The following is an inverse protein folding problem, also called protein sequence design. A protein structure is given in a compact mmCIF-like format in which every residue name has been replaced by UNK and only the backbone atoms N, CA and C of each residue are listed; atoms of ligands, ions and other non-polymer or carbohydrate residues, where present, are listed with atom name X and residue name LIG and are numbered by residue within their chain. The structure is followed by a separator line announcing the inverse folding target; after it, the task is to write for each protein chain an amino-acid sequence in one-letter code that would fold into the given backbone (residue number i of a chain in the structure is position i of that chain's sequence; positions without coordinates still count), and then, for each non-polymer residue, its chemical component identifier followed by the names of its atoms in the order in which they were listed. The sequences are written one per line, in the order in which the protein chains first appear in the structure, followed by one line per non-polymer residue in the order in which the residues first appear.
data_IF_092612916118
#
_entry.id   IF_092612916118
#
_cell.length_a   1.000
_cell.length_b   1.000
_cell.length_c   1.000
_cell.angle_alpha   90.00
_cell.angle_beta   90.00
_cell.angle_gamma   90.00
#
_symmetry.space_group_name_H-M   'P 1'
#
loop_
_entity.id
_entity.type
_entity.pdbx_description
1 polymer ?
#
# COMPACT_ATOMS: atom_id res chain seq x y z
N UNK A 1 13.90 -18.86 10.28
CA UNK A 1 13.24 -18.56 10.97
C UNK A 1 13.81 -19.40 12.09
N UNK A 2 14.15 -18.84 13.34
CA UNK A 2 14.76 -19.55 14.14
C UNK A 2 13.60 -20.20 15.12
N UNK A 3 13.86 -21.26 15.78
CA UNK A 3 12.56 -22.15 16.89
C UNK A 3 12.95 -21.57 18.13
N UNK A 4 11.97 -20.80 18.41
CA UNK A 4 11.27 -20.26 19.68
C UNK A 4 11.44 -21.11 20.82
N UNK A 5 10.95 -22.23 20.49
CA UNK A 5 10.81 -23.07 21.73
C UNK A 5 11.09 -24.71 21.20
N UNK A 6 11.87 -25.52 21.78
CA UNK A 6 11.85 -27.03 21.83
C UNK A 6 10.98 -27.58 21.51
N UNK A 7 11.24 -28.95 20.83
CA UNK A 7 9.60 -29.71 20.28
C UNK A 7 8.68 -29.26 19.12
N UNK A 8 8.88 -27.82 18.72
CA UNK A 8 8.44 -27.48 17.79
C UNK A 8 8.42 -27.57 16.56
N UNK A 9 7.78 -27.27 15.34
CA UNK A 9 7.97 -27.59 14.06
C UNK A 9 8.64 -26.26 13.38
N UNK A 10 9.11 -26.38 12.15
CA UNK A 10 9.75 -25.16 11.96
C UNK A 10 8.42 -24.24 11.31
N UNK A 11 7.47 -24.44 11.32
CA UNK A 11 6.04 -24.13 10.94
C UNK A 11 5.22 -23.65 12.11
N UNK A 12 5.88 -23.97 13.78
CA UNK A 12 5.64 -23.86 14.71
C UNK A 12 6.31 -22.71 16.15
N UNK A 13 5.74 -21.68 16.05
CA UNK A 13 5.97 -20.53 17.47
C UNK A 13 5.42 -19.40 17.16
N UNK A 14 5.79 -18.21 17.86
CA UNK A 14 5.48 -16.83 17.94
C UNK A 14 5.99 -16.30 16.83
N UNK A 15 5.02 -15.35 15.96
CA UNK A 15 5.27 -15.19 14.80
C UNK A 15 5.57 -13.41 15.25
N UNK A 16 6.50 -12.87 15.16
CA UNK A 16 6.78 -11.27 15.48
C UNK A 16 6.19 -10.26 14.48
N UNK A 17 4.88 -9.95 14.47
CA UNK A 17 4.48 -9.17 13.54
C UNK A 17 5.14 -7.94 13.24
N UNK A 18 5.93 -7.44 12.53
CA UNK A 18 6.15 -6.05 12.20
C UNK A 18 5.25 -5.08 12.11
N UNK A 19 5.40 -4.26 13.35
CA UNK A 19 4.23 -2.68 13.21
C UNK A 19 5.21 -1.43 12.33
N UNK A 20 6.35 -1.68 12.21
CA UNK A 20 7.75 -0.42 12.07
C UNK A 20 8.66 -1.47 11.70
N UNK A 21 9.38 -1.26 10.81
CA UNK A 21 10.88 -1.92 9.96
C UNK A 21 11.75 -0.75 9.78
N UNK A 22 13.00 -1.15 9.39
CA UNK A 22 13.61 0.18 8.81
C UNK A 22 13.07 0.29 7.38
N UNK A 23 13.19 -0.62 6.50
CA UNK A 23 13.16 -0.80 5.27
C UNK A 23 11.65 0.09 4.84
N UNK A 24 10.58 0.27 6.01
CA UNK A 24 9.72 1.15 5.38
C UNK A 24 9.85 2.62 5.71
N UNK A 25 10.73 2.57 6.56
CA UNK A 25 11.41 4.37 7.39
C UNK A 25 12.21 4.82 6.15
N UNK A 26 13.19 3.37 5.17
CA UNK A 26 13.85 4.25 4.29
C UNK A 26 12.99 4.43 2.79
N UNK A 27 12.08 3.97 2.74
CA UNK A 27 10.52 4.12 1.81
C UNK A 27 9.56 5.62 1.94
N UNK A 28 9.83 5.35 3.21
CA UNK A 28 8.96 6.81 3.82
C UNK A 28 10.00 8.03 3.31
N UNK A 29 11.54 8.19 4.22
CA UNK A 29 11.93 9.47 3.74
C UNK A 29 12.07 9.45 2.33
N UNK A 30 12.46 8.38 1.28
CA UNK A 30 12.89 8.48 -0.05
C UNK A 30 11.45 8.91 -0.49
N UNK A 31 10.23 8.54 -0.27
CA UNK A 31 8.84 9.44 -1.01
C UNK A 31 8.75 10.75 -0.16
N UNK A 32 8.92 11.18 1.05
CA UNK A 32 8.66 12.51 1.44
C UNK A 32 9.84 13.55 1.30
N UNK A 33 11.16 12.87 0.60
CA UNK A 33 12.31 13.78 0.07
C UNK A 33 12.08 13.95 -1.70
N UNK A 34 11.60 12.72 -2.16
CA UNK A 34 10.98 12.98 -3.62
C UNK A 34 9.84 14.14 -3.66
N UNK A 35 8.84 13.91 -2.87
CA UNK A 35 7.60 14.90 -3.31
C UNK A 35 8.20 16.41 -2.70
N UNK A 36 9.25 16.56 -2.06
CA UNK A 36 10.12 18.06 -1.83
C UNK A 36 10.92 18.40 -2.89
N UNK A 37 11.71 17.83 -3.21
CA UNK A 37 12.66 18.53 -4.22
C UNK A 37 13.47 17.24 -5.40
N UNK A 38 12.07 16.11 -5.27
CA UNK A 38 12.69 15.08 -6.25
C UNK A 38 13.53 14.13 -6.05
N UNK A 39 14.06 13.51 -6.98
CA UNK A 39 14.74 12.24 -6.75
C UNK A 39 16.49 13.05 -6.61
N UNK A 40 16.41 12.47 -5.07
CA UNK A 40 17.80 12.89 -4.57
C UNK A 40 18.62 11.73 -4.08
N UNK A 41 19.80 12.14 -3.80
CA UNK A 41 20.80 10.81 -4.29
C UNK A 41 20.74 10.23 -2.99
N UNK A 42 21.13 10.37 -1.75
CA UNK A 42 20.56 9.66 -0.64
C UNK A 42 19.30 8.80 -0.59
N UNK A 43 18.32 9.64 -0.90
CA UNK A 43 17.04 9.16 -0.97
C UNK A 43 17.26 7.63 -2.28
N UNK A 44 17.72 7.86 -3.64
CA UNK A 44 17.96 6.66 -4.47
C UNK A 44 19.08 5.58 -3.55
N UNK A 45 19.90 6.17 -3.07
CA UNK A 45 20.60 5.33 -2.32
C UNK A 45 19.71 4.34 -1.40
N UNK A 46 19.12 4.60 -0.31
CA UNK A 46 18.31 4.18 0.48
C UNK A 46 17.53 3.13 -0.15
N UNK A 47 16.71 3.73 -1.24
CA UNK A 47 15.88 2.74 -2.25
C UNK A 47 16.88 1.58 -2.47
N UNK A 48 17.88 1.55 -3.20
CA UNK A 48 18.86 0.63 -3.73
C UNK A 48 19.27 -0.26 -2.43
N UNK A 49 19.34 0.21 -1.47
CA UNK A 49 19.72 -0.41 -0.56
C UNK A 49 18.65 -1.68 0.23
N UNK A 50 17.73 -1.26 -0.32
CA UNK A 50 16.79 -2.65 0.16
C UNK A 50 16.41 -3.23 -1.26
N UNK A 51 16.51 -2.73 -2.51
CA UNK A 51 16.96 -3.80 -4.07
C UNK A 51 17.82 -4.54 -3.50
N UNK A 52 19.10 -3.98 -2.76
CA UNK A 52 20.50 -4.81 -2.67
C UNK A 52 20.26 -6.08 -2.40
N UNK A 53 19.52 -6.09 -0.85
CA UNK A 53 19.16 -6.98 -0.03
C UNK A 53 18.21 -8.12 0.03
N UNK A 54 17.08 -7.71 -1.54
CA UNK A 54 16.62 -8.68 -1.51
C UNK A 54 17.11 -9.02 -3.24
N UNK A 55 18.52 -9.15 -3.27
CA UNK A 55 19.24 -8.91 -4.93
C UNK A 55 19.41 -9.12 -5.88
N UNK A 56 18.28 -7.56 -5.90
CA UNK A 56 17.83 -6.71 -7.33
C UNK A 56 18.85 -5.45 -7.59
N UNK A 57 19.04 -5.56 -8.61
CA UNK A 57 19.94 -4.41 -9.26
C UNK A 57 19.38 -3.03 -8.98
N UNK A 58 20.29 -2.37 -8.66
CA UNK A 58 20.03 -0.66 -8.87
C UNK A 58 19.16 -0.11 -9.48
N UNK A 59 18.08 0.77 -9.24
CA UNK A 59 17.49 1.47 -9.93
C UNK A 59 18.01 1.81 -11.30
N UNK A 60 16.85 1.80 -12.10
CA UNK A 60 17.78 2.16 -13.76
C UNK A 60 17.79 3.85 -13.84
N UNK A 61 18.65 4.17 -14.66
CA UNK A 61 18.32 5.92 -14.24
C UNK A 61 16.72 6.60 -14.94
N UNK A 62 16.33 5.90 -15.75
CA UNK A 62 14.67 5.96 -16.16
C UNK A 62 13.77 6.54 -15.06
N UNK A 63 14.13 5.64 -14.23
CA UNK A 63 13.25 5.15 -12.69
C UNK A 63 13.74 6.53 -11.97
N UNK A 64 14.47 7.08 -12.14
CA UNK A 64 15.20 8.27 -11.36
C UNK A 64 15.53 9.41 -11.85
N UNK A 65 14.44 9.44 -13.43
CA UNK A 65 14.70 10.41 -14.35
C UNK A 65 13.76 11.83 -13.89
N UNK A 66 12.98 11.71 -12.89
CA UNK A 66 11.81 12.85 -12.51
C UNK A 66 10.96 12.32 -11.35
N UNK A 67 10.51 13.42 -10.83
CA UNK A 67 9.77 12.84 -9.42
C UNK A 67 9.17 12.14 -9.43
N UNK A 68 7.84 11.61 -10.73
CA UNK A 68 6.80 11.10 -11.29
C UNK A 68 7.37 9.47 -11.10
N UNK A 69 8.62 9.65 -12.28
CA UNK A 69 10.08 8.40 -12.80
C UNK A 69 9.91 7.49 -10.73
N UNK A 70 10.47 7.79 -10.34
CA UNK A 70 10.93 8.08 -8.91
C UNK A 70 9.98 7.56 -8.16
N UNK A 71 9.01 8.57 -7.76
CA UNK A 71 7.38 7.92 -7.33
C UNK A 71 6.83 6.64 -7.25
N UNK A 72 7.31 6.30 -9.21
CA UNK A 72 6.57 5.44 -9.41
C UNK A 72 7.35 4.06 -9.15
N UNK A 73 8.63 4.43 -9.36
CA UNK A 73 9.82 3.02 -8.49
C UNK A 73 9.56 2.97 -6.92
N UNK A 74 9.32 4.00 -6.47
CA UNK A 74 9.28 4.01 -5.07
C UNK A 74 7.83 3.42 -4.39
N UNK A 75 6.95 3.57 -5.06
CA UNK A 75 5.70 2.63 -5.02
C UNK A 75 6.12 1.04 -5.56
N UNK A 76 6.25 0.64 -6.26
CA UNK A 76 6.61 -0.41 -6.71
C UNK A 76 7.29 -1.42 -5.43
N UNK A 77 8.34 -0.15 -5.25
CA UNK A 77 9.79 -1.55 -4.21
C UNK A 77 8.38 -1.26 -2.55
N UNK A 78 7.41 -0.43 -2.45
CA UNK A 78 6.68 -0.12 -1.07
C UNK A 78 5.42 -1.36 -1.50
N UNK A 79 5.35 -1.94 -2.61
CA UNK A 79 4.34 -3.05 -2.83
C UNK A 79 5.31 -4.60 -2.49
N UNK A 80 6.34 -4.40 -2.93
CA UNK A 80 7.18 -5.68 -3.25
C UNK A 80 7.58 -5.89 -1.39
N UNK A 81 8.01 -5.02 -1.05
CA UNK A 81 8.73 -4.70 0.10
C UNK A 81 8.21 -4.95 0.99
N UNK A 82 6.83 -4.50 1.29
CA UNK A 82 5.99 -4.59 2.63
C UNK A 82 4.64 -5.64 2.10
N UNK A 83 4.91 -6.47 1.27
CA UNK A 83 3.58 -7.55 0.99
C UNK A 83 3.61 -7.93 1.91
N UNK A 84 1.88 -8.07 2.52
CA UNK A 84 1.47 -8.58 3.54
C UNK A 84 1.65 -8.21 4.70
N UNK A 85 2.77 -6.91 4.85
CA UNK A 85 2.49 -6.44 6.33
C UNK A 85 1.49 -5.43 6.16
N UNK A 86 0.09 -4.93 5.83
CA UNK A 86 -0.65 -4.45 5.84
C UNK A 86 -0.71 -2.30 5.51
N UNK A 87 0.24 -2.72 4.63
CA UNK A 87 0.64 -1.29 4.21
C UNK A 87 -0.27 -0.80 3.02
N UNK A 88 0.02 -1.71 2.27
CA UNK A 88 -1.04 -1.22 0.65
C UNK A 88 -2.18 -0.56 0.73
N UNK A 89 -3.05 -1.11 1.61
CA UNK A 89 -4.16 -0.16 1.70
C UNK A 89 -4.55 0.98 1.98
N UNK A 90 -3.43 1.23 3.25
CA UNK A 90 -3.26 2.56 3.33
C UNK A 90 -2.67 3.70 2.28
N UNK A 91 -1.15 2.79 1.61
CA UNK A 91 -0.68 3.64 0.87
C UNK A 91 -1.59 3.76 -0.70
N UNK A 92 -2.98 3.21 -1.03
CA UNK A 92 -3.70 3.45 -1.81
C UNK A 92 -4.55 4.79 -1.24
N UNK A 93 -4.48 4.54 -0.16
CA UNK A 93 -6.05 5.79 0.25
C UNK A 93 -5.38 7.25 0.71
N UNK A 94 -4.11 7.10 0.83
CA UNK A 94 -3.28 8.46 1.38
C UNK A 94 -2.73 9.28 -0.51
N UNK A 95 -2.82 8.02 -1.15
CA UNK A 95 -2.46 8.67 -2.62
C UNK A 95 -3.57 8.61 -3.17
N UNK A 96 -4.75 8.52 -2.67
CA UNK A 96 -5.84 8.84 -3.91
C UNK A 96 -6.17 8.13 -4.94
N UNK A 97 -5.29 6.88 -4.61
CA UNK A 97 -5.12 6.10 -5.77
C UNK A 97 -6.01 4.66 -6.00
N UNK A 98 -7.09 4.47 -5.62
CA UNK A 98 -8.15 3.34 -5.58
C UNK A 98 -8.29 2.87 -6.95
N UNK A 99 -8.62 4.29 -7.99
CA UNK A 99 -8.71 3.90 -9.39
C UNK A 99 -7.57 3.70 -10.31
N UNK A 100 -6.20 3.03 -9.95
CA UNK A 100 -5.29 2.55 -10.29
C UNK A 100 -5.23 1.25 -10.10
N UNK A 101 -6.27 0.95 -9.02
CA UNK A 101 -6.15 -0.87 -8.96
C UNK A 101 -7.44 -1.24 -9.02
N UNK A 102 -8.42 -0.31 -9.48
CA UNK A 102 -9.87 -1.25 -9.46
C UNK A 102 -10.29 -0.35 -10.79
N UNK A 103 -9.74 0.31 -11.93
CA UNK A 103 -10.46 1.43 -12.22
C UNK A 103 -11.25 2.20 -12.00
N UNK A 104 -11.72 3.13 -13.05
CA UNK A 104 -12.25 4.40 -12.71
C UNK A 104 -13.92 4.34 -12.30
N UNK A 105 -14.34 5.09 -11.22
CA UNK A 105 -15.97 5.17 -11.16
C UNK A 105 -16.53 4.62 -12.93
N UNK A 106 -18.11 3.96 -12.46
CA UNK A 106 -18.99 3.91 -13.53
C UNK A 106 -18.05 2.59 -14.72
N UNK A 107 -17.26 2.47 -14.37
CA UNK A 107 -15.96 1.18 -15.38
C UNK A 107 -16.53 0.32 -15.28
N UNK A 108 -15.55 -0.75 -16.10
CA UNK A 108 -15.24 -2.21 -16.35
C UNK A 108 -15.11 -3.06 -15.04
N UNK A 109 -14.76 -1.96 -13.81
CA UNK A 109 -13.68 -2.82 -12.80
C UNK A 109 -12.87 -3.37 -13.05
N UNK A 110 -12.36 -4.84 -12.14
CA UNK A 110 -11.31 -5.68 -12.04
C UNK A 110 -11.83 -6.94 -11.98
N UNK A 111 -10.89 -7.75 -13.06
CA UNK A 111 -11.14 -9.09 -12.95
C UNK A 111 -10.37 -9.83 -11.91
N UNK A 112 -10.88 -10.89 -10.77
CA UNK A 112 -9.66 -11.77 -10.02
C UNK A 112 -9.56 -12.44 -10.95
N UNK A 113 -8.23 -12.97 -11.65
CA UNK A 113 -8.13 -14.15 -11.49
C UNK A 113 -7.78 -15.18 -11.18
N UNK A 114 -7.53 -16.44 -10.66
CA UNK A 114 -7.23 -17.57 -10.20
C UNK A 114 -5.79 -18.19 -10.54
N UNK A 115 -4.56 -18.73 -9.90
CA UNK A 115 -3.65 -19.14 -10.15
C UNK A 115 -3.25 -19.66 -11.68
N UNK A 116 -4.50 -20.31 -12.48
CA UNK A 116 -3.99 -20.63 -14.03
C UNK A 116 -4.75 -19.72 -14.92
N UNK A 117 -4.78 -18.12 -14.18
CA UNK A 117 -5.36 -17.16 -15.45
C UNK A 117 -6.89 -17.21 -15.47
N UNK A 118 -7.63 -17.95 -15.10
CA UNK A 118 -9.17 -18.10 -15.34
C UNK A 118 -9.87 -16.59 -14.23
N UNK A 119 -10.79 -16.28 -14.74
CA UNK A 119 -11.25 -15.13 -14.45
C UNK A 119 -12.25 -15.78 -13.37
N UNK A 120 -12.46 -15.29 -12.39
CA UNK A 120 -13.33 -15.93 -10.95
C UNK A 120 -14.80 -14.55 -10.87
N UNK A 121 -13.94 -13.40 -10.07
CA UNK A 121 -14.90 -12.43 -9.60
C UNK A 121 -14.38 -11.32 -10.13
N UNK A 122 -15.57 -10.46 -10.38
CA UNK A 122 -15.38 -8.88 -11.04
C UNK A 122 -15.53 -8.15 -10.13
N UNK A 123 -14.88 -7.04 -9.72
CA UNK A 123 -14.86 -6.32 -8.57
C UNK A 123 -15.10 -5.13 -8.97
N UNK A 124 -15.82 -3.85 -8.43
CA UNK A 124 -15.59 -2.53 -8.67
C UNK A 124 -16.58 -2.27 -10.31
N UNK A 125 -17.41 -3.15 -10.78
CA UNK A 125 -17.60 -2.92 -11.74
C UNK A 125 -18.97 -2.04 -11.58
N UNK A 126 -19.23 -0.99 -12.37
CA UNK A 126 -20.20 -0.13 -12.52
C UNK A 126 -20.48 0.87 -11.12
N UNK A 127 -19.19 0.76 -10.41
CA UNK A 127 -19.63 1.09 -9.34
C UNK A 127 -19.43 2.30 -8.61
N UNK A 128 -20.63 3.33 -8.31
CA UNK A 128 -20.54 4.41 -8.09
C UNK A 128 -19.47 5.73 -7.44
N UNK A 129 -19.30 6.98 -7.96
CA UNK A 129 -18.52 7.70 -7.36
C UNK A 129 -18.57 7.76 -5.81
N UNK A 130 -19.65 7.89 -5.53
CA UNK A 130 -20.02 8.23 -3.85
C UNK A 130 -19.13 6.59 -3.11
N UNK A 131 -19.12 5.53 -4.22
CA UNK A 131 -18.59 4.19 -3.15
C UNK A 131 -17.08 3.95 -3.30
N UNK A 132 -16.32 5.13 -4.10
CA UNK A 132 -15.15 5.28 -4.43
C UNK A 132 -14.59 6.10 -2.92
N UNK A 133 -15.48 7.57 -3.03
CA UNK A 133 -15.44 8.63 -1.70
C UNK A 133 -15.00 7.33 -0.56
N UNK A 134 -16.06 6.83 0.20
CA UNK A 134 -16.46 5.77 0.99
C UNK A 134 -15.57 4.91 1.35
N UNK A 135 -14.72 4.60 0.32
CA UNK A 135 -13.35 3.88 0.56
C UNK A 135 -12.32 4.20 0.95
N UNK A 136 -12.64 5.58 0.76
CA UNK A 136 -11.30 6.89 1.53
C UNK A 136 -11.10 7.04 3.10
N UNK A 137 -12.46 6.94 3.77
CA UNK A 137 -12.49 7.33 4.60
C UNK A 137 -13.38 6.25 5.59
N UNK A 138 -13.25 6.03 6.36
CA UNK A 138 -14.03 4.97 7.49
C UNK A 138 -15.85 5.51 8.01
N UNK A 139 -16.70 5.53 7.71
CA UNK A 139 -18.27 5.31 8.20
C UNK A 139 -17.20 5.46 9.99
N UNK A 140 -18.09 6.65 10.57
CA UNK A 140 -18.14 6.44 11.99
C UNK A 140 -19.19 5.48 12.54
N UNK A 141 -19.43 4.44 13.51
CA UNK A 141 -19.85 3.64 13.64
C UNK A 141 -21.47 4.08 14.19
N UNK A 142 -22.74 3.91 13.76
CA UNK A 142 -24.01 4.42 14.25
C UNK A 142 -23.79 4.71 15.72
N UNK A 143 -24.11 3.93 16.61
CA UNK A 143 -23.76 3.96 18.26
C UNK A 143 -22.72 4.87 18.80
N UNK A 144 -21.65 5.14 18.02
CA UNK A 144 -20.77 6.26 18.71
C UNK A 144 -21.61 7.16 18.79
N UNK A 145 -21.78 7.69 17.43
CA UNK A 145 -22.81 9.33 17.33
C UNK A 145 -23.68 9.17 18.07
N UNK A 146 -24.82 8.03 18.32
CA UNK A 146 -25.76 8.08 19.34
C UNK A 146 -25.75 8.26 20.57
N UNK A 147 -24.53 8.54 21.24
CA UNK A 147 -23.67 8.30 22.46
C UNK A 147 -23.24 9.63 22.44
N UNK A 148 -22.65 10.05 21.21
CA UNK A 148 -21.90 11.69 21.53
C UNK A 148 -22.82 12.51 20.37
N UNK A 149 -23.76 13.43 20.29
CA UNK A 149 -24.96 13.99 19.58
C UNK A 149 -23.50 15.09 18.84
N UNK A 150 -22.67 15.46 19.07
CA UNK A 150 -21.20 16.54 18.82
C UNK A 150 -20.87 15.40 17.51
N UNK A 151 -20.62 14.38 17.71
CA UNK A 151 -19.93 13.39 16.66
C UNK A 151 -20.91 13.60 15.04
N UNK A 152 -20.44 14.82 14.42
CA UNK A 152 -20.72 14.70 13.10
C UNK A 152 -20.27 12.93 12.21
N UNK A 153 -21.16 12.63 11.17
CA UNK A 153 -20.55 11.93 9.97
C UNK A 153 -19.68 12.14 9.54
N UNK A 154 -18.91 11.65 8.72
CA UNK A 154 -17.61 11.58 7.46
C UNK A 154 -18.11 11.96 6.37
N UNK A 155 -18.31 13.02 5.64
CA UNK A 155 -18.85 13.31 3.95
C UNK A 155 -19.76 12.28 2.80
N UNK A 156 -18.61 11.33 3.18
CA UNK A 156 -19.21 10.68 2.07
C UNK A 156 -20.19 9.36 2.50
N UNK A 157 -20.52 10.00 3.68
CA UNK A 157 -21.58 8.47 4.75
C UNK A 157 -22.52 9.04 5.07
N UNK A 158 -22.87 10.95 4.64
CA UNK A 158 -24.26 11.57 5.23
C UNK A 158 -25.12 10.89 4.05
#
# INVERSE_FOLDING_TARGET
FLRNYGGLGRSEGDYAYPVMRLADVFLMYAEATNEISGPQADAIELANKIRHRGNLPALAPEKTASKEAFFSAIEQERIVELLGEGQRGFDIRRWRAIERVWNPPYGLGVWKLDTHGAQRDRYYQNTSELTYQQNYIFRIPPGERDRNPNLTQNKPWL
#
